data_IF_853119341716
#
_entry.id   IF_853119341716
#
_cell.length_a   1.000
_cell.length_b   1.000
_cell.length_c   1.000
_cell.angle_alpha   90.00
_cell.angle_beta   90.00
_cell.angle_gamma   90.00
#
_symmetry.space_group_name_H-M   'P 1'
#
loop_
_entity.id
_entity.type
_entity.pdbx_description
1 polymer ?
2 non-polymer ?
3 water ?
#
# COMPACT_ATOMS: atom_id res chain seq x y z
N UNK A 11 8.54 -14.54 -0.16
CA UNK A 11 8.14 -14.73 1.27
C UNK A 11 8.20 -13.44 2.15
N UNK A 12 8.79 -12.35 1.65
CA UNK A 12 8.57 -11.04 2.27
C UNK A 12 7.41 -10.42 1.53
N UNK A 13 6.28 -10.19 2.19
CA UNK A 13 5.11 -9.69 1.48
C UNK A 13 5.26 -8.25 0.96
N UNK A 14 6.06 -7.42 1.61
CA UNK A 14 6.28 -6.06 1.12
C UNK A 14 7.01 -6.05 -0.23
N UNK A 15 7.75 -7.12 -0.49
CA UNK A 15 8.48 -7.26 -1.76
C UNK A 15 7.55 -7.38 -2.96
N UNK A 16 6.33 -7.86 -2.72
CA UNK A 16 5.34 -8.01 -3.78
C UNK A 16 4.96 -6.69 -4.40
N UNK A 17 5.24 -5.60 -3.70
CA UNK A 17 4.91 -4.30 -4.26
C UNK A 17 5.90 -3.85 -5.34
N UNK A 18 7.17 -4.28 -5.23
CA UNK A 18 8.20 -3.94 -6.23
C UNK A 18 7.92 -4.58 -7.59
N UNK A 19 7.02 -5.56 -7.58
CA UNK A 19 6.71 -6.35 -8.75
C UNK A 19 5.34 -6.02 -9.35
N UNK A 20 4.43 -5.53 -8.52
CA UNK A 20 3.08 -5.19 -9.00
C UNK A 20 3.08 -3.83 -9.67
N UNK A 21 2.53 -3.76 -10.88
CA UNK A 21 2.62 -2.53 -11.66
C UNK A 21 1.73 -1.46 -11.09
N UNK A 22 1.88 -0.24 -11.59
CA UNK A 22 0.92 0.80 -11.30
C UNK A 22 -0.30 0.54 -12.17
N UNK A 23 -0.28 -0.60 -12.88
CA UNK A 23 -1.41 -0.95 -13.75
C UNK A 23 -2.68 -0.94 -12.92
N UNK A 24 -2.58 -1.45 -11.71
CA UNK A 24 -3.66 -1.47 -10.74
C UNK A 24 -4.28 -0.08 -10.55
N UNK A 25 -3.42 0.86 -10.22
CA UNK A 25 -3.80 2.23 -9.92
C UNK A 25 -4.31 3.00 -11.14
N UNK A 26 -3.71 2.74 -12.29
CA UNK A 26 -4.24 3.32 -13.53
C UNK A 26 -5.69 2.94 -13.74
N UNK A 27 -6.01 1.66 -13.59
CA UNK A 27 -7.33 1.17 -13.91
C UNK A 27 -8.39 1.71 -12.97
N UNK A 28 -8.00 1.82 -11.71
CA UNK A 28 -8.87 2.23 -10.61
C UNK A 28 -8.96 3.75 -10.46
N UNK A 29 -7.98 4.47 -10.98
CA UNK A 29 -7.93 5.90 -10.77
C UNK A 29 -8.55 6.66 -11.92
N UNK A 30 -8.49 7.97 -11.75
CA UNK A 30 -8.77 8.91 -12.81
C UNK A 30 -7.41 9.34 -13.36
N UNK A 31 -7.16 9.01 -14.61
CA UNK A 31 -5.83 9.19 -15.21
C UNK A 31 -5.81 10.45 -16.10
N UNK A 32 -4.93 11.39 -15.75
CA UNK A 32 -4.69 12.60 -16.56
C UNK A 32 -3.28 12.56 -17.13
N UNK A 33 -2.95 13.53 -17.98
CA UNK A 33 -1.62 13.60 -18.54
C UNK A 33 -0.57 13.61 -17.42
N UNK A 34 -0.74 14.45 -16.42
CA UNK A 34 0.36 14.48 -15.47
C UNK A 34 0.03 14.06 -14.04
N UNK A 35 -1.16 13.47 -13.84
CA UNK A 35 -1.50 12.89 -12.54
C UNK A 35 -2.51 11.75 -12.62
N UNK A 36 -2.53 10.96 -11.55
CA UNK A 36 -3.55 9.93 -11.36
C UNK A 36 -4.10 10.17 -9.98
N UNK A 37 -5.43 10.20 -9.86
CA UNK A 37 -6.07 10.37 -8.55
C UNK A 37 -6.93 9.11 -8.28
N UNK A 38 -6.65 8.44 -7.17
CA UNK A 38 -7.34 7.19 -6.83
C UNK A 38 -8.11 7.37 -5.51
N UNK A 39 -9.42 7.09 -5.51
CA UNK A 39 -10.17 7.22 -4.24
C UNK A 39 -9.54 6.28 -3.22
N UNK A 40 -9.56 6.66 -1.96
CA UNK A 40 -8.88 5.86 -0.95
C UNK A 40 -9.36 4.41 -0.86
N UNK A 41 -10.66 4.19 -0.90
CA UNK A 41 -11.08 2.81 -0.67
C UNK A 41 -10.63 1.90 -1.82
N UNK A 42 -10.76 2.40 -3.06
CA UNK A 42 -10.23 1.65 -4.21
C UNK A 42 -8.71 1.47 -4.16
N UNK A 43 -7.97 2.52 -3.80
CA UNK A 43 -6.53 2.38 -3.65
C UNK A 43 -6.20 1.25 -2.66
N UNK A 44 -6.81 1.30 -1.48
CA UNK A 44 -6.47 0.34 -0.42
C UNK A 44 -6.90 -1.06 -0.82
N UNK A 45 -8.10 -1.19 -1.38
CA UNK A 45 -8.56 -2.49 -1.90
C UNK A 45 -7.55 -3.14 -2.87
N UNK A 46 -7.03 -2.37 -3.82
CA UNK A 46 -6.05 -2.90 -4.74
C UNK A 46 -4.76 -3.31 -4.05
N UNK A 47 -4.29 -2.45 -3.15
CA UNK A 47 -3.04 -2.72 -2.46
C UNK A 47 -3.21 -3.90 -1.49
N UNK A 48 -4.38 -4.00 -0.85
CA UNK A 48 -4.60 -5.13 0.07
C UNK A 48 -4.59 -6.44 -0.73
N UNK A 49 -5.22 -6.41 -1.89
CA UNK A 49 -5.32 -7.61 -2.70
C UNK A 49 -3.94 -8.14 -3.11
N UNK A 50 -2.96 -7.24 -3.34
CA UNK A 50 -1.62 -7.70 -3.71
C UNK A 50 -1.04 -8.74 -2.76
N UNK A 51 -1.18 -8.51 -1.45
CA UNK A 51 -0.47 -9.35 -0.51
C UNK A 51 -1.31 -10.51 -0.04
N UNK A 52 -2.59 -10.49 -0.43
CA UNK A 52 -3.50 -11.58 -0.14
C UNK A 52 -2.96 -12.92 -0.68
N UNK A 53 -2.08 -12.87 -1.67
CA UNK A 53 -1.53 -14.09 -2.26
C UNK A 53 -0.46 -14.78 -1.39
N UNK A 54 0.16 -14.04 -0.47
CA UNK A 54 1.02 -14.66 0.50
C UNK A 54 0.27 -14.95 1.81
N UNK A 55 -1.06 -15.00 1.74
CA UNK A 55 -1.87 -15.28 2.93
C UNK A 55 -1.86 -14.15 3.95
N UNK A 56 -1.49 -12.93 3.54
CA UNK A 56 -1.60 -11.77 4.43
C UNK A 56 -2.92 -11.03 4.24
N UNK A 57 -3.72 -10.96 5.31
CA UNK A 57 -4.98 -10.24 5.27
C UNK A 57 -4.79 -8.81 5.77
N UNK A 58 -5.49 -7.87 5.16
CA UNK A 58 -5.34 -6.45 5.47
C UNK A 58 -6.69 -5.80 5.59
N UNK A 59 -6.83 -4.88 6.54
CA UNK A 59 -8.10 -4.20 6.75
C UNK A 59 -7.82 -2.79 7.27
N UNK A 60 -8.69 -1.84 6.94
CA UNK A 60 -8.55 -0.51 7.47
C UNK A 60 -9.61 -0.31 8.53
N UNK A 61 -9.24 0.30 9.65
CA UNK A 61 -10.24 0.69 10.64
C UNK A 61 -9.73 1.98 11.27
N UNK A 62 -10.51 3.04 11.15
CA UNK A 62 -10.02 4.37 11.49
C UNK A 62 -9.00 4.81 10.46
N UNK A 63 -7.85 5.25 10.97
CA UNK A 63 -6.73 5.63 10.11
C UNK A 63 -5.59 4.68 10.33
N UNK A 64 -5.93 3.46 10.74
CA UNK A 64 -4.94 2.41 10.93
C UNK A 64 -5.19 1.26 9.97
N UNK A 65 -4.12 0.61 9.55
CA UNK A 65 -4.18 -0.59 8.73
C UNK A 65 -3.80 -1.78 9.62
N UNK A 66 -4.59 -2.84 9.62
CA UNK A 66 -4.32 -4.03 10.43
C UNK A 66 -3.94 -5.19 9.51
N UNK A 67 -2.81 -5.83 9.76
CA UNK A 67 -2.35 -6.95 8.95
C UNK A 67 -2.32 -8.21 9.82
N UNK A 68 -2.71 -9.35 9.26
CA UNK A 68 -2.57 -10.63 9.94
C UNK A 68 -2.32 -11.71 8.91
N UNK A 69 -1.61 -12.75 9.30
CA UNK A 69 -1.14 -13.73 8.35
C UNK A 69 -1.24 -15.10 8.97
N UNK A 70 -1.69 -16.08 8.19
CA UNK A 70 -1.66 -17.46 8.62
C UNK A 70 -0.28 -18.09 8.33
N UNK A 71 0.34 -17.68 7.23
CA UNK A 71 1.59 -18.29 6.79
C UNK A 71 2.82 -17.41 7.01
N UNK A 72 2.91 -16.37 6.20
CA UNK A 72 4.11 -15.54 6.13
C UNK A 72 4.29 -14.69 7.41
N UNK A 73 5.52 -14.63 7.92
CA UNK A 73 5.88 -13.69 9.00
C UNK A 73 5.82 -12.25 8.48
N UNK A 74 5.60 -11.31 9.39
CA UNK A 74 5.51 -9.92 8.98
C UNK A 74 6.71 -9.09 9.44
N UNK A 75 7.89 -9.72 9.49
CA UNK A 75 9.11 -9.05 9.93
C UNK A 75 9.49 -7.86 9.07
N UNK A 76 9.17 -7.92 7.77
CA UNK A 76 9.50 -6.80 6.91
C UNK A 76 8.68 -5.56 7.25
N UNK A 77 7.39 -5.77 7.51
CA UNK A 77 6.51 -4.67 7.93
C UNK A 77 6.97 -4.05 9.26
N UNK A 78 7.37 -4.90 10.19
CA UNK A 78 7.88 -4.42 11.47
C UNK A 78 9.15 -3.60 11.26
N UNK A 79 10.05 -4.13 10.45
CA UNK A 79 11.28 -3.42 10.10
C UNK A 79 11.00 -2.03 9.53
N UNK A 80 9.90 -1.88 8.81
CA UNK A 80 9.54 -0.62 8.17
C UNK A 80 8.68 0.25 9.07
N UNK A 81 8.46 -0.18 10.31
CA UNK A 81 7.80 0.71 11.24
C UNK A 81 6.48 0.21 11.85
N UNK A 82 5.97 -0.92 11.36
CA UNK A 82 4.69 -1.40 11.89
C UNK A 82 4.78 -1.85 13.35
N UNK A 83 3.67 -1.71 14.07
CA UNK A 83 3.59 -2.14 15.46
C UNK A 83 3.00 -3.53 15.53
N UNK A 84 3.82 -4.51 15.89
CA UNK A 84 3.41 -5.91 15.85
C UNK A 84 3.28 -6.52 17.24
N UNK A 85 2.25 -7.32 17.43
CA UNK A 85 2.07 -8.01 18.71
C UNK A 85 2.82 -9.34 18.67
N UNK A 86 2.92 -9.92 17.49
CA UNK A 86 3.80 -11.08 17.27
C UNK A 86 4.17 -11.12 15.80
N UNK A 87 4.82 -12.20 15.34
CA UNK A 87 5.28 -12.29 13.95
C UNK A 87 4.15 -12.26 12.91
N UNK A 88 2.91 -12.42 13.36
CA UNK A 88 1.79 -12.65 12.45
C UNK A 88 0.69 -11.62 12.55
N UNK A 89 0.88 -10.59 13.38
CA UNK A 89 -0.14 -9.56 13.56
C UNK A 89 0.52 -8.20 13.73
N UNK A 90 0.17 -7.23 12.90
CA UNK A 90 0.78 -5.89 12.98
C UNK A 90 -0.27 -4.86 12.64
N UNK A 91 -0.06 -3.62 13.07
CA UNK A 91 -0.86 -2.52 12.61
C UNK A 91 0.07 -1.34 12.32
N UNK A 92 -0.36 -0.49 11.42
CA UNK A 92 0.44 0.70 11.08
C UNK A 92 -0.47 1.78 10.55
N UNK A 93 -0.06 3.05 10.72
CA UNK A 93 -0.91 4.14 10.25
C UNK A 93 -1.12 4.04 8.75
N UNK A 94 -2.27 4.49 8.32
CA UNK A 94 -2.56 4.60 6.90
C UNK A 94 -1.42 5.28 6.12
N UNK A 95 -0.91 6.40 6.61
CA UNK A 95 0.11 7.09 5.81
C UNK A 95 1.35 6.23 5.65
N UNK A 96 1.76 5.53 6.71
CA UNK A 96 2.92 4.66 6.58
C UNK A 96 2.70 3.54 5.58
N UNK A 97 1.50 2.94 5.61
CA UNK A 97 1.14 1.92 4.61
C UNK A 97 1.25 2.48 3.18
N UNK A 98 0.65 3.65 2.93
CA UNK A 98 0.72 4.27 1.61
C UNK A 98 2.18 4.50 1.16
N UNK A 99 3.00 5.07 2.04
CA UNK A 99 4.41 5.30 1.68
C UNK A 99 5.13 4.00 1.33
N UNK A 100 4.87 2.93 2.09
CA UNK A 100 5.54 1.65 1.82
C UNK A 100 5.14 1.05 0.48
N UNK A 101 3.85 1.00 0.22
CA UNK A 101 3.39 0.30 -0.95
C UNK A 101 3.66 1.07 -2.25
N UNK A 102 3.84 2.39 -2.15
CA UNK A 102 4.10 3.17 -3.36
C UNK A 102 5.61 3.42 -3.60
N UNK A 103 6.47 2.76 -2.82
CA UNK A 103 7.90 3.12 -2.88
C UNK A 103 8.47 3.04 -4.31
N UNK A 104 8.13 1.98 -5.00
CA UNK A 104 8.59 1.80 -6.37
C UNK A 104 7.94 2.78 -7.35
N UNK A 105 6.70 3.21 -7.07
CA UNK A 105 6.02 4.17 -7.93
C UNK A 105 6.68 5.54 -7.83
N UNK A 106 7.44 5.76 -6.77
CA UNK A 106 8.09 7.05 -6.56
C UNK A 106 9.22 7.32 -7.58
N UNK A 107 9.60 6.29 -8.34
CA UNK A 107 10.53 6.44 -9.44
C UNK A 107 9.95 7.35 -10.54
N UNK A 108 8.63 7.38 -10.66
CA UNK A 108 7.97 8.13 -11.73
C UNK A 108 7.01 9.18 -11.21
N UNK A 109 6.63 9.08 -9.93
CA UNK A 109 5.59 9.95 -9.41
C UNK A 109 5.90 10.57 -8.04
N UNK A 110 5.46 11.80 -7.83
CA UNK A 110 5.34 12.32 -6.46
C UNK A 110 4.12 11.61 -5.93
N UNK A 111 4.17 11.21 -4.66
CA UNK A 111 2.99 10.60 -4.05
C UNK A 111 2.49 11.50 -2.93
N UNK A 112 1.22 11.90 -2.99
CA UNK A 112 0.61 12.61 -1.86
C UNK A 112 -0.78 12.08 -1.64
N UNK A 113 -1.38 12.43 -0.51
CA UNK A 113 -2.66 11.86 -0.15
C UNK A 113 -3.39 12.64 0.94
N UNK A 114 -4.64 12.26 1.15
CA UNK A 114 -5.40 12.70 2.30
C UNK A 114 -6.43 11.62 2.61
N UNK A 115 -7.41 11.87 3.48
CA UNK A 115 -8.35 10.80 3.87
C UNK A 115 -9.24 10.39 2.68
N UNK A 116 -9.37 11.29 1.72
CA UNK A 116 -10.22 11.07 0.54
C UNK A 116 -9.56 10.25 -0.58
N UNK A 117 -8.30 10.54 -0.89
CA UNK A 117 -7.74 9.99 -2.10
C UNK A 117 -6.22 10.08 -2.15
N UNK A 118 -5.64 9.26 -3.03
CA UNK A 118 -4.20 9.27 -3.26
C UNK A 118 -3.97 9.91 -4.61
N UNK A 119 -3.01 10.84 -4.68
CA UNK A 119 -2.71 11.56 -5.91
C UNK A 119 -1.28 11.26 -6.26
N UNK A 120 -1.05 10.79 -7.49
CA UNK A 120 0.30 10.55 -7.99
C UNK A 120 0.53 11.59 -9.08
N UNK A 121 1.56 12.42 -8.93
CA UNK A 121 1.86 13.47 -9.90
C UNK A 121 3.10 13.05 -10.67
N UNK A 122 3.04 13.07 -12.01
CA UNK A 122 4.20 12.67 -12.77
C UNK A 122 5.41 13.55 -12.39
N UNK A 123 6.57 12.94 -12.19
CA UNK A 123 7.74 13.74 -11.86
C UNK A 123 8.23 14.54 -13.09
N UNK A 124 8.79 15.72 -12.81
CA UNK A 124 9.29 16.64 -13.83
C UNK A 124 8.94 18.09 -13.49
X LIG B 1 -13.25 3.06 9.20
X LIG C 1 14.82 -1.61 -5.09
#
# INVERSE_FOLDING_TARGET
MSYYHHHHHHLESTSLYKKAGSENLYFQGIVDKNKIVIPMSEFLDSMFLVIEKLGVHAEKKGSMIFLSSERVKLADWKQLGAMCSDCYHCKLPLSSFIEIVTRKAKDKFLVMYNEKEVTLVARGVQTIQK
CL CL
CL CL
#
